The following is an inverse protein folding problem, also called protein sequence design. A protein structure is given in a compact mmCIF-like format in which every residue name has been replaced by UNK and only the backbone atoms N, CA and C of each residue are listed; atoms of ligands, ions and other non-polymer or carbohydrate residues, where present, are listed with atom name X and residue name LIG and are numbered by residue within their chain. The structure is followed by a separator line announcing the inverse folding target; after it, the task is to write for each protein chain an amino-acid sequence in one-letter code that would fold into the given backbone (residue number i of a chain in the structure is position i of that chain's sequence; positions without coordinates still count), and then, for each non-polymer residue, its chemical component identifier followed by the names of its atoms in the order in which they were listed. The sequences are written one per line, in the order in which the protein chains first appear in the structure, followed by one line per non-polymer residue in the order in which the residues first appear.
data_IF_007400707630
#
_entry.id   IF_007400707630
#
_cell.length_a   1.000
_cell.length_b   1.000
_cell.length_c   1.000
_cell.angle_alpha   90.00
_cell.angle_beta   90.00
_cell.angle_gamma   90.00
#
_symmetry.space_group_name_H-M   'P 1'
#
loop_
_entity.id
_entity.type
_entity.pdbx_description
1 polymer ?
#
# COMPACT_ATOMS: atom_id res chain seq x y z
N UNK A 1 21.31 -15.38 -5.87
CA UNK A 1 21.79 -14.37 -5.23
C UNK A 1 21.82 -14.12 -4.06
N UNK A 2 22.74 -14.50 -2.75
CA UNK A 2 22.48 -13.70 -1.65
C UNK A 2 22.50 -12.71 -1.33
N UNK A 3 21.21 -12.00 -0.78
CA UNK A 3 20.97 -10.37 -0.68
C UNK A 3 21.78 -10.43 0.74
N UNK A 4 22.56 -9.35 0.64
CA UNK A 4 22.98 -9.05 2.33
C UNK A 4 22.19 -8.11 2.93
N UNK A 5 21.63 -8.13 3.87
CA UNK A 5 20.04 -7.71 4.61
C UNK A 5 21.44 -6.59 5.60
N UNK A 6 20.67 -5.64 5.44
CA UNK A 6 20.83 -4.25 6.59
C UNK A 6 21.11 -4.58 8.01
N UNK A 7 20.09 -5.69 8.58
CA UNK A 7 19.94 -6.03 9.78
C UNK A 7 20.32 -7.84 9.13
N UNK A 8 21.66 -7.91 10.22
CA UNK A 8 22.10 -9.33 9.65
C UNK A 8 20.88 -10.63 11.52
N UNK A 9 20.92 -11.57 10.42
CA UNK A 9 20.14 -12.71 11.31
C UNK A 9 20.43 -12.69 13.05
N UNK A 10 21.91 -12.82 12.72
CA UNK A 10 22.19 -12.92 14.42
C UNK A 10 21.98 -11.59 15.35
N UNK A 11 21.82 -10.55 14.27
CA UNK A 11 21.87 -9.44 15.41
C UNK A 11 20.00 -8.62 15.58
N UNK A 12 19.51 -9.98 14.63
CA UNK A 12 17.82 -9.43 14.94
C UNK A 12 17.24 -10.04 16.63
N UNK A 13 16.41 -8.87 16.39
CA UNK A 13 15.91 -8.89 18.19
C UNK A 13 14.47 -9.33 18.08
N UNK A 14 13.88 -9.89 19.35
CA UNK A 14 12.29 -9.82 19.32
C UNK A 14 11.83 -8.57 19.76
N UNK A 15 11.40 -7.86 18.77
CA UNK A 15 11.00 -6.36 19.18
C UNK A 15 9.48 -6.29 20.05
N UNK A 16 8.74 -7.30 19.13
CA UNK A 16 7.37 -7.25 19.92
C UNK A 16 6.36 -8.71 19.72
N UNK A 17 5.44 -8.91 20.00
CA UNK A 17 5.17 -10.17 19.93
C UNK A 17 3.61 -10.36 19.13
N UNK A 18 3.37 -10.77 18.34
CA UNK A 18 2.52 -11.03 17.35
C UNK A 18 1.95 -12.27 17.05
N UNK A 19 0.56 -12.84 17.85
CA UNK A 19 -0.70 -13.71 17.30
C UNK A 19 -1.02 -13.93 16.10
N UNK A 20 -0.71 -13.11 15.30
CA UNK A 20 -1.47 -13.37 13.84
C UNK A 20 -0.33 -14.46 12.82
N UNK A 21 -1.19 -14.12 11.55
CA UNK A 21 -0.05 -13.92 10.36
C UNK A 21 1.12 -12.70 10.07
N UNK A 22 2.58 -13.34 9.90
CA UNK A 22 3.35 -12.47 10.10
C UNK A 22 4.32 -11.92 9.04
N UNK A 23 4.18 -12.76 7.65
CA UNK A 23 4.56 -12.89 6.45
C UNK A 23 3.83 -11.44 6.03
N UNK A 24 4.90 -10.35 5.56
CA UNK A 24 4.79 -9.02 4.71
C UNK A 24 5.56 -8.53 3.59
N UNK A 25 5.37 -8.18 2.69
CA UNK A 25 6.51 -7.68 1.66
C UNK A 25 7.22 -6.50 1.96
N UNK A 26 8.20 -6.58 1.68
CA UNK A 26 9.51 -5.27 1.83
C UNK A 26 9.97 -5.13 0.71
N UNK A 27 10.35 -3.93 0.43
CA UNK A 27 11.27 -3.58 -0.23
C UNK A 27 13.14 -3.58 -0.25
N UNK A 28 14.20 -4.15 -1.24
CA UNK A 28 15.31 -4.05 -0.81
C UNK A 28 15.70 -2.84 -0.09
N UNK A 29 15.21 -1.63 -0.48
CA UNK A 29 15.78 0.03 -0.22
C UNK A 29 15.42 -0.16 1.67
N UNK A 30 14.52 -0.97 2.30
CA UNK A 30 14.55 -1.30 3.82
C UNK A 30 15.24 -2.23 3.89
N UNK A 31 14.96 -3.83 3.02
CA UNK A 31 15.85 -4.44 3.87
C UNK A 31 17.20 -5.08 3.50
N UNK A 32 17.77 -4.12 2.54
CA UNK A 32 19.40 -4.42 1.80
C UNK A 32 19.80 -3.62 2.45
N UNK A 33 19.34 -2.05 2.03
CA UNK A 33 20.01 -0.75 1.97
C UNK A 33 20.25 -0.09 3.77
N UNK A 34 18.86 -0.78 3.98
CA UNK A 34 18.77 -0.17 5.49
C UNK A 34 18.15 1.40 5.28
N UNK A 35 17.39 1.55 4.49
CA UNK A 35 16.37 2.79 4.49
C UNK A 35 15.30 2.88 5.42
N UNK A 36 14.82 3.84 5.48
CA UNK A 36 13.13 3.75 6.54
C UNK A 36 12.36 3.53 5.78
N UNK A 37 11.19 3.02 6.25
CA UNK A 37 9.95 2.48 5.67
C UNK A 37 9.23 4.04 5.92
N UNK A 38 8.90 4.24 4.59
CA UNK A 38 8.44 5.89 4.28
C UNK A 38 7.14 5.73 3.66
N UNK A 39 7.10 4.71 3.07
CA UNK A 39 4.89 4.74 2.70
C UNK A 39 5.00 3.00 3.28
N UNK A 40 3.42 2.62 3.74
CA UNK A 40 3.38 1.50 4.32
C UNK A 40 1.71 1.13 4.41
N UNK A 41 1.09 -0.26 3.98
CA UNK A 41 -0.56 -0.19 3.59
C UNK A 41 -0.42 -1.50 3.92
N UNK A 42 -1.66 -1.78 4.69
CA UNK A 42 -2.42 -3.21 4.14
C UNK A 42 -3.49 -3.45 3.98
N UNK A 43 -3.29 -4.35 2.97
CA UNK A 43 -4.09 -5.06 1.87
C UNK A 43 -4.37 -6.25 2.03
N UNK A 44 -5.65 -7.00 1.25
CA UNK A 44 -6.05 -8.70 1.49
C UNK A 44 -4.81 -9.57 2.12
N UNK A 45 -4.37 -10.42 2.64
CA UNK A 45 -3.68 -11.32 2.41
C UNK A 45 -3.27 -12.36 1.26
N UNK A 46 -2.47 -12.09 0.86
CA UNK A 46 -2.09 -13.01 -0.67
C UNK A 46 -2.39 -14.46 -0.47
N UNK A 47 -1.65 -14.81 1.02
CA UNK A 47 -1.29 -16.23 1.38
C UNK A 47 -1.67 -16.66 2.76
N UNK A 48 -1.65 -18.08 3.45
CA UNK A 48 -1.58 -18.10 4.35
C UNK A 48 -0.73 -18.19 5.17
N UNK A 49 -0.50 -17.36 6.03
CA UNK A 49 0.74 -16.70 6.73
C UNK A 49 0.93 -15.18 6.46
N UNK A 50 0.39 -14.36 5.20
CA UNK A 50 0.66 -13.25 4.98
C UNK A 50 -0.04 -12.49 6.24
N UNK A 51 0.28 -10.84 6.60
CA UNK A 51 -0.32 -10.29 7.36
C UNK A 51 -1.04 -8.88 6.90
N UNK A 52 -0.78 -8.69 5.57
CA UNK A 52 -1.20 -7.58 4.19
C UNK A 52 -0.95 -6.72 4.23
N UNK A 53 0.78 -6.75 5.18
CA UNK A 53 0.96 -5.41 5.33
C UNK A 53 2.37 -5.49 4.05
N UNK A 54 2.11 -4.69 3.77
CA UNK A 54 3.28 -3.76 2.54
C UNK A 54 4.11 -3.11 2.55
N UNK A 55 5.82 -2.56 2.62
CA UNK A 55 6.39 -1.91 3.02
C UNK A 55 7.46 -0.88 2.01
N UNK A 56 7.71 -0.07 1.95
CA UNK A 56 8.46 0.38 0.84
C UNK A 56 9.41 1.85 1.48
N UNK A 57 9.88 2.47 1.00
CA UNK A 57 10.60 3.65 1.01
C UNK A 57 10.28 4.83 0.93
N UNK A 58 9.36 4.50 0.18
CA UNK A 58 8.62 5.66 -0.93
C UNK A 58 9.34 6.44 -1.39
N UNK A 59 10.50 5.94 -2.22
CA UNK A 59 10.92 7.15 -3.25
C UNK A 59 11.38 5.64 -4.13
N UNK A 60 10.76 4.85 -4.30
CA UNK A 60 11.03 3.78 -5.62
C UNK A 60 10.26 4.17 -6.95
N UNK A 61 10.53 3.93 -7.66
CA UNK A 61 10.11 4.52 -8.98
C UNK A 61 9.83 2.90 -9.68
N UNK A 62 8.63 3.19 -10.98
CA UNK A 62 8.04 2.15 -11.40
C UNK A 62 8.94 1.52 -12.14
N UNK A 63 9.88 1.77 -12.17
CA UNK A 63 11.05 0.63 -12.86
C UNK A 63 11.82 -0.14 -11.46
N UNK A 64 11.98 0.13 -10.85
CA UNK A 64 11.97 -0.17 -9.29
C UNK A 64 11.40 -1.45 -8.89
N UNK A 65 9.78 -0.98 -8.68
CA UNK A 65 8.73 -1.08 -8.57
C UNK A 65 8.46 -2.81 -9.21
N UNK A 66 8.61 -2.44 -10.63
CA UNK A 66 8.23 -3.64 -11.72
C UNK A 66 9.10 -5.05 -11.83
N UNK A 67 10.47 -4.45 -10.89
CA UNK A 67 11.52 -5.31 -10.91
C UNK A 67 11.26 -6.52 -9.54
N UNK A 68 10.39 -8.01 -10.16
CA UNK A 68 10.31 -8.62 -8.20
C UNK A 68 11.45 -8.95 -7.67
N UNK A 69 12.79 -9.08 -8.34
CA UNK A 69 13.88 -8.84 -7.32
C UNK A 69 14.25 -8.02 -6.08
N UNK A 70 13.78 -6.64 -6.53
CA UNK A 70 13.79 -5.66 -5.51
C UNK A 70 12.98 -5.91 -4.29
N UNK A 71 12.01 -6.55 -4.28
CA UNK A 71 11.28 -6.58 -3.12
C UNK A 71 11.08 -8.44 -2.57
N UNK A 72 10.39 -8.88 -1.31
CA UNK A 72 10.89 -10.33 -1.22
C UNK A 72 9.40 -10.18 0.40
N UNK A 73 9.04 -11.64 0.63
CA UNK A 73 8.44 -12.27 1.27
C UNK A 73 9.17 -11.88 3.23
N UNK A 74 8.92 -11.44 4.10
CA UNK A 74 9.75 -11.05 5.51
C UNK A 74 8.95 -11.30 6.88
N UNK A 75 9.43 -11.21 7.68
CA UNK A 75 8.12 -11.79 9.13
C UNK A 75 8.25 -9.85 9.50
N UNK A 76 7.45 -9.26 9.85
CA UNK A 76 7.04 -8.17 10.48
C UNK A 76 8.45 -7.73 11.79
N UNK A 77 8.46 -8.49 12.38
CA UNK A 77 9.85 -8.29 13.16
C UNK A 77 11.47 -8.41 12.40
N UNK A 78 11.39 -8.48 11.30
CA UNK A 78 12.29 -8.56 10.85
C UNK A 78 12.38 -6.88 9.79
N UNK A 79 10.85 -6.56 9.95
CA UNK A 79 11.45 -4.92 9.02
C UNK A 79 11.44 -4.14 9.78
N UNK A 80 10.56 -4.82 11.40
CA UNK A 80 10.78 -3.76 12.62
C UNK A 80 12.40 -3.59 12.98
N UNK A 81 13.20 -4.58 12.73
CA UNK A 81 14.37 -4.35 13.22
C UNK A 81 15.34 -3.49 12.62
N UNK A 82 14.52 -2.87 10.88
CA UNK A 82 15.29 -1.72 10.32
C UNK A 82 14.72 -1.12 11.24
N UNK A 83 12.97 -0.58 11.22
CA UNK A 83 12.28 0.40 11.39
C UNK A 83 11.40 0.42 12.27
N UNK A 84 11.46 0.33 13.80
CA UNK A 84 10.93 0.30 14.73
C UNK A 84 9.44 1.02 15.26
N UNK A 85 9.63 2.46 14.45
CA UNK A 85 8.35 3.08 14.21
C UNK A 85 7.20 2.80 13.18
N UNK A 86 6.85 1.48 13.06
CA UNK A 86 6.38 0.65 12.09
C UNK A 86 5.63 0.01 14.05
N UNK A 87 5.95 -0.35 14.30
CA UNK A 87 5.38 -1.47 15.46
C UNK A 87 4.34 -0.77 16.10
N UNK A 88 4.12 0.60 16.67
CA UNK A 88 2.92 1.34 17.07
C UNK A 88 1.77 0.81 15.96
N UNK A 89 1.88 0.88 14.74
CA UNK A 89 1.04 1.00 13.29
C UNK A 89 0.30 -0.26 12.87
N UNK A 90 1.32 -1.71 13.66
CA UNK A 90 0.82 -3.03 12.63
C UNK A 90 -0.33 -3.36 13.37
N UNK A 91 -1.43 -2.79 14.41
CA UNK A 91 -2.50 -3.33 14.56
C UNK A 91 -4.11 -2.61 14.08
N UNK A 92 -2.97 -2.09 12.44
CA UNK A 92 -4.44 -0.73 11.95
C UNK A 92 -5.21 -1.98 10.94
N UNK A 93 -6.42 -1.53 10.84
CA UNK A 93 -7.27 -2.26 10.18
C UNK A 93 -6.49 -2.48 8.45
N UNK A 94 -7.39 -3.45 8.15
CA UNK A 94 -7.08 -3.44 6.38
C UNK A 94 -7.61 -2.50 5.57
N UNK A 95 -6.66 -1.80 4.27
CA UNK A 95 -7.20 -0.86 3.85
C UNK A 95 -6.54 0.79 4.74
N UNK A 96 -6.26 0.58 5.57
CA UNK A 96 -5.07 1.78 6.33
C UNK A 96 -3.75 1.86 5.37
N UNK A 97 -3.35 2.89 4.80
CA UNK A 97 -1.90 3.09 4.71
C UNK A 97 -1.17 4.65 5.67
N UNK A 98 0.20 4.79 5.72
CA UNK A 98 1.16 5.50 5.94
C UNK A 98 1.76 6.43 5.37
N UNK A 99 2.52 7.37 5.22
CA UNK A 99 3.60 8.04 4.75
C UNK A 99 4.36 9.00 5.84
N UNK A 100 5.70 8.51 5.56
CA UNK A 100 6.03 9.90 6.59
C UNK A 100 6.65 11.16 5.98
N UNK A 101 5.96 12.24 6.84
CA UNK A 101 6.11 13.27 6.37
C UNK A 101 7.31 14.12 6.43
N UNK A 102 7.93 15.89 6.20
CA UNK A 102 9.13 15.67 5.93
C UNK A 102 9.78 16.25 7.13
N UNK A 103 8.98 15.94 8.45
CA UNK A 103 9.35 15.57 9.97
C UNK A 103 9.51 13.99 10.17
N UNK A 104 9.65 13.58 8.84
CA UNK A 104 10.01 11.80 9.33
C UNK A 104 8.71 11.00 9.97
N UNK A 105 7.75 11.49 10.07
CA UNK A 105 6.36 11.46 11.16
C UNK A 105 5.94 10.61 10.31
N UNK A 106 5.25 9.36 11.19
CA UNK A 106 3.38 8.86 9.76
C UNK A 106 2.55 9.30 10.32
N UNK A 107 2.45 10.17 8.94
CA UNK A 107 1.01 10.61 9.07
C UNK A 107 0.01 9.38 8.34
N UNK A 108 -1.59 9.36 8.83
CA UNK A 108 -2.12 8.25 7.89
C UNK A 108 -2.57 8.43 6.72
N UNK A 109 -2.76 8.39 5.64
CA UNK A 109 -3.25 8.17 4.26
C UNK A 109 -4.80 8.61 4.44
N UNK A 110 -5.05 9.64 4.45
CA UNK A 110 -6.53 9.66 4.52
C UNK A 110 -7.69 8.96 3.37
N UNK A 111 -7.39 8.10 2.35
CA UNK A 111 -7.97 7.08 1.46
C UNK A 111 -7.74 5.54 2.11
N UNK A 112 -8.45 5.06 1.94
CA UNK A 112 -8.99 3.43 2.15
C UNK A 112 -7.64 2.47 0.64
N UNK A 113 -6.42 2.23 1.08
CA UNK A 113 -6.15 2.08 -0.17
C UNK A 113 -6.71 0.45 -0.89
N UNK A 114 -7.50 -0.27 -0.21
CA UNK A 114 -8.40 -0.92 -1.02
C UNK A 114 -9.65 -0.58 -1.66
N UNK A 115 -10.03 0.27 -1.30
CA UNK A 115 -10.82 1.42 -2.15
C UNK A 115 -10.49 2.02 -3.24
N UNK A 116 -9.13 2.54 -3.06
CA UNK A 116 -8.51 3.08 -4.07
C UNK A 116 -7.72 2.01 -5.15
N UNK A 117 -7.13 1.29 -4.97
CA UNK A 117 -7.26 -0.19 -5.60
C UNK A 117 -8.07 -0.35 -6.66
N UNK A 118 -9.66 -1.13 -6.05
CA UNK A 118 -10.54 -1.42 -6.77
C UNK A 118 -11.26 -0.36 -7.75
N UNK A 119 -10.86 1.34 -6.89
CA UNK A 119 -11.25 2.05 -8.28
C UNK A 119 -10.63 2.25 -9.50
N UNK A 120 -9.32 2.03 -9.10
CA UNK A 120 -8.28 1.76 -9.93
C UNK A 120 -8.17 0.72 -11.25
N UNK A 121 -8.53 0.05 -10.36
CA UNK A 121 -8.76 -1.44 -11.84
C UNK A 121 -9.69 -1.07 -12.43
N UNK A 122 -11.00 -0.37 -11.63
CA UNK A 122 -12.45 -0.53 -12.62
C UNK A 122 -12.24 0.99 -13.64
N UNK A 123 -11.44 1.96 -13.60
CA UNK A 123 -10.76 3.28 -14.35
C UNK A 123 -9.62 2.40 -15.32
N UNK A 124 -9.09 1.56 -15.19
CA UNK A 124 -8.26 0.49 -15.93
C UNK A 124 -9.01 -0.38 -16.96
N UNK A 125 -9.94 -0.94 -16.11
CA UNK A 125 -10.97 -1.83 -17.41
C UNK A 125 -12.10 -1.36 -18.26
N UNK A 126 -11.98 0.24 -17.81
CA UNK A 126 -12.78 1.25 -18.71
C UNK A 126 -11.91 2.09 -19.79
N UNK A 127 -10.10 1.30 -19.50
CA UNK A 127 -9.39 2.52 -20.91
C UNK A 127 -9.40 3.64 -20.02
N UNK A 128 -9.59 4.13 -18.93
CA UNK A 128 -9.34 5.69 -18.16
C UNK A 128 -8.69 5.51 -17.97
N UNK A 129 -7.27 6.89 -18.20
CA UNK A 129 -5.70 6.52 -18.18
C UNK A 129 -5.66 8.06 -16.93
N UNK A 130 -6.91 9.24 -17.23
CA UNK A 130 -6.41 10.75 -16.92
C UNK A 130 -8.13 11.03 -17.07
N UNK A 131 -8.16 12.36 -16.10
CA UNK A 131 -8.91 12.76 -16.54
C UNK A 131 -9.72 13.05 -17.84
N UNK A 132 -9.13 13.52 -18.93
CA UNK A 132 -9.48 13.82 -20.03
C UNK A 132 -10.16 12.71 -20.94
N UNK A 133 -9.60 11.63 -20.41
CA UNK A 133 -10.56 10.23 -21.08
C UNK A 133 -12.10 10.53 -19.92
N UNK A 134 -11.61 10.31 -19.10
CA UNK A 134 -12.84 10.42 -17.90
C UNK A 134 -14.16 11.07 -17.94
N UNK A 135 -13.67 12.38 -18.73
CA UNK A 135 -14.93 13.49 -19.20
C UNK A 135 -15.27 13.38 -20.36
N UNK A 136 -14.57 12.58 -21.42
CA UNK A 136 -14.66 12.21 -22.77
C UNK A 136 -15.80 11.16 -22.49
N UNK A 137 -16.04 10.53 -21.43
CA UNK A 137 -16.81 9.34 -21.70
C UNK A 137 -18.54 9.47 -21.96
N UNK A 138 -19.36 8.62 -22.72
CA UNK A 138 -20.68 8.84 -22.90
C UNK A 138 -21.21 8.79 -21.28
N UNK A 139 -22.58 9.58 -20.66
CA UNK A 139 -23.13 9.81 -19.93
C UNK A 139 -23.53 8.19 -18.63
N UNK A 140 -23.73 6.92 -20.50
CA UNK A 140 -23.90 6.04 -19.96
C UNK A 140 -22.65 5.24 -19.83
N UNK A 141 -21.75 5.39 -20.42
CA UNK A 141 -20.43 5.00 -19.55
C UNK A 141 -19.90 5.02 -18.20
N UNK A 142 -20.62 6.51 -18.02
CA UNK A 142 -20.15 7.46 -16.39
C UNK A 142 -20.96 6.64 -15.57
N UNK A 143 -22.72 6.57 -16.27
CA UNK A 143 -23.13 5.83 -15.02
C UNK A 143 -23.21 3.95 -14.88
N UNK A 144 -22.98 3.48 -16.12
CA UNK A 144 -22.24 2.25 -15.25
C UNK A 144 -21.07 2.06 -14.51
N UNK A 145 -19.77 2.72 -14.54
CA UNK A 145 -19.11 2.81 -13.60
C UNK A 145 -19.43 3.50 -12.25
N UNK A 146 -20.11 4.34 -11.83
CA UNK A 146 -20.73 4.62 -10.73
C UNK A 146 -22.12 3.48 -10.10
N UNK A 147 -22.38 2.61 -11.00
CA UNK A 147 -23.07 1.47 -9.79
C UNK A 147 -21.58 0.88 -9.53
N UNK A 148 -20.53 0.55 -10.54
CA UNK A 148 -19.75 -0.26 -9.28
C UNK A 148 -18.97 0.58 -8.58
N UNK A 149 -18.67 1.69 -8.39
CA UNK A 149 -18.29 2.97 -7.36
C UNK A 149 -19.14 2.91 -6.08
N UNK A 150 -20.72 2.60 -6.55
CA UNK A 150 -21.63 2.25 -5.23
C UNK A 150 -20.96 1.21 -4.40
N UNK A 151 -20.99 0.03 -5.01
CA UNK A 151 -20.93 -1.23 -4.32
C UNK A 151 -18.99 -1.11 -3.61
N UNK A 152 -18.55 -0.11 -4.03
CA UNK A 152 -16.83 0.33 -3.46
C UNK A 152 -17.62 0.79 -2.11
N UNK A 153 -18.44 1.88 -2.15
CA UNK A 153 -18.89 2.34 -1.24
C UNK A 153 -19.70 2.13 -0.45
N UNK A 154 -20.41 0.94 -0.27
CA UNK A 154 -20.82 -0.14 0.21
C UNK A 154 -20.07 -0.74 1.18
N UNK A 155 -18.87 -1.08 0.55
CA UNK A 155 -18.01 -2.11 1.11
C UNK A 155 -16.72 -1.24 1.86
N UNK A 156 -16.51 -0.69 2.02
CA UNK A 156 -15.42 0.11 2.56
C UNK A 156 -15.79 1.19 3.09
N UNK A 157 -17.04 1.59 3.55
CA UNK A 157 -17.83 2.62 4.09
C UNK A 157 -17.51 4.05 3.77
N UNK A 158 -17.37 4.51 2.23
CA UNK A 158 -17.06 5.62 2.16
C UNK A 158 -18.13 6.30 1.01
N UNK A 159 -18.01 7.51 1.23
CA UNK A 159 -18.60 8.73 0.54
C UNK A 159 -18.45 8.60 -1.21
N UNK A 160 -19.67 8.88 -2.45
CA UNK A 160 -19.55 9.45 -3.67
C UNK A 160 -18.38 10.69 -3.94
N UNK A 161 -18.66 11.32 -2.81
CA UNK A 161 -17.35 12.45 -2.84
C UNK A 161 -15.89 12.57 -2.69
N UNK A 162 -16.01 10.79 -1.62
CA UNK A 162 -14.51 10.65 -1.32
C UNK A 162 -13.97 9.87 -2.60
N UNK A 163 -14.89 8.68 -3.13
CA UNK A 163 -14.87 7.98 -4.43
C UNK A 163 -14.04 9.23 -5.85
N UNK A 164 -14.70 10.58 -5.84
CA UNK A 164 -14.27 12.07 -6.66
C UNK A 164 -12.73 11.86 -6.56
N UNK A 165 -12.49 11.78 -5.07
CA UNK A 165 -11.33 12.85 -4.60
C UNK A 165 -10.52 11.76 -4.99
N UNK A 166 -10.70 10.23 -4.45
CA UNK A 166 -9.69 8.88 -5.04
C UNK A 166 -9.43 9.26 -6.52
N UNK A 167 -10.45 9.25 -7.48
CA UNK A 167 -10.17 9.29 -8.82
C UNK A 167 -9.03 10.41 -9.03
N UNK A 168 -9.16 11.52 -8.40
CA UNK A 168 -8.76 12.54 -8.66
C UNK A 168 -7.23 12.52 -8.30
N UNK A 169 -6.84 11.88 -6.80
CA UNK A 169 -5.90 11.56 -6.94
C UNK A 169 -4.90 10.65 -7.78
N UNK A 170 -5.81 9.59 -7.77
CA UNK A 170 -5.00 8.72 -9.17
C UNK A 170 -4.64 9.59 -10.10
N UNK A 171 -5.38 10.64 -10.56
CA UNK A 171 -5.12 11.06 -11.82
C UNK A 171 -3.97 12.02 -11.42
N UNK A 172 -3.62 12.23 -10.44
CA UNK A 172 -2.39 13.21 -9.60
C UNK A 172 -2.83 14.40 -9.88
N UNK A 173 -3.99 15.31 -9.26
CA UNK A 173 -4.54 16.72 -9.19
C UNK A 173 -4.91 17.13 -7.88
#
# INVERSE_FOLDING_TARGET
MDKKWSVKVEDMKELFHWDEPEGCLATDRIMVEGEKVGYMYREYPDFEGDSGWRFTCGDEDDEYMNNPKNSGIYELNSVANNDEDIIPLLDSPLGTAFYRDDSGKFVQDRFNILARQEIDEILYQHSIENKKDYKSRSPEEIAQMYEEFKIICGKYEISEDEVEEIIASIFGE
#
